data_IF_713434961755
#
_entry.id   IF_713434961755
#
_cell.length_a   1.000
_cell.length_b   1.000
_cell.length_c   1.000
_cell.angle_alpha   90.00
_cell.angle_beta   90.00
_cell.angle_gamma   90.00
#
_symmetry.space_group_name_H-M   'P 1'
#
loop_
_entity.id
_entity.type
_entity.pdbx_description
1 polymer ?
#
# COMPACT_ATOMS: atom_id res chain seq x y z
N UNK A 1 12.12 -3.32 0.48
CA UNK A 1 11.25 -2.55 -0.41
C UNK A 1 10.05 -3.43 -0.76
N UNK A 2 8.93 -2.84 -1.18
CA UNK A 2 7.71 -3.58 -1.48
C UNK A 2 8.02 -4.69 -2.49
N UNK A 3 7.42 -5.86 -2.29
CA UNK A 3 7.48 -6.99 -3.20
C UNK A 3 6.21 -7.80 -2.99
N UNK A 4 5.80 -8.56 -4.01
CA UNK A 4 4.59 -9.37 -3.95
C UNK A 4 4.67 -10.43 -2.85
N UNK A 5 3.54 -10.74 -2.23
CA UNK A 5 3.36 -11.95 -1.45
C UNK A 5 3.20 -13.07 -2.48
N UNK A 6 2.20 -12.93 -3.37
CA UNK A 6 1.81 -13.96 -4.30
C UNK A 6 0.87 -14.91 -3.57
N UNK A 7 -0.25 -14.37 -3.09
CA UNK A 7 -1.37 -15.13 -2.57
C UNK A 7 -2.62 -14.45 -3.12
N UNK A 8 -3.70 -14.40 -2.35
CA UNK A 8 -4.98 -13.82 -2.72
C UNK A 8 -5.56 -13.10 -1.51
N UNK A 9 -4.84 -12.12 -1.02
CA UNK A 9 -5.02 -11.60 0.33
C UNK A 9 -4.34 -10.24 0.53
N UNK A 10 -3.37 -9.89 -0.31
CA UNK A 10 -2.75 -8.58 -0.44
C UNK A 10 -3.74 -7.63 -1.12
N UNK A 11 -3.25 -6.48 -1.58
CA UNK A 11 -3.94 -5.75 -2.61
C UNK A 11 -2.99 -5.47 -3.76
N UNK A 12 -3.38 -5.87 -4.96
CA UNK A 12 -2.70 -5.94 -6.27
C UNK A 12 -2.30 -4.59 -6.90
N UNK A 13 -2.30 -3.58 -6.06
CA UNK A 13 -1.90 -2.21 -6.34
C UNK A 13 -0.62 -1.91 -5.52
N UNK A 14 0.46 -2.64 -5.78
CA UNK A 14 1.71 -2.44 -5.04
C UNK A 14 2.67 -1.65 -5.91
N UNK A 15 3.23 -2.28 -6.95
CA UNK A 15 4.15 -1.64 -7.88
C UNK A 15 4.05 -2.38 -9.23
N UNK A 16 2.89 -2.33 -9.94
CA UNK A 16 2.75 -2.95 -11.25
C UNK A 16 3.34 -2.06 -12.35
N UNK A 17 2.65 -0.96 -12.69
CA UNK A 17 3.13 0.13 -13.53
C UNK A 17 2.71 1.49 -12.97
N UNK A 18 2.09 1.51 -11.78
CA UNK A 18 1.42 2.67 -11.21
C UNK A 18 2.47 3.58 -10.58
N UNK A 19 3.02 3.12 -9.46
CA UNK A 19 4.12 3.78 -8.76
C UNK A 19 5.29 3.98 -9.73
N UNK A 20 5.41 3.13 -10.75
CA UNK A 20 6.41 3.14 -11.79
C UNK A 20 6.19 4.36 -12.69
N UNK A 21 4.95 4.57 -13.18
CA UNK A 21 4.62 5.78 -13.91
C UNK A 21 4.96 7.03 -13.07
N UNK A 22 4.69 6.97 -11.76
CA UNK A 22 5.04 8.04 -10.84
C UNK A 22 6.55 8.08 -10.55
N UNK A 23 7.29 7.00 -10.83
CA UNK A 23 8.73 6.92 -10.70
C UNK A 23 9.39 7.72 -11.79
N UNK A 24 8.96 7.54 -13.05
CA UNK A 24 9.44 8.39 -14.12
C UNK A 24 8.85 9.78 -13.98
N UNK A 25 7.68 9.93 -13.35
CA UNK A 25 7.14 11.27 -13.09
C UNK A 25 8.05 12.11 -12.19
N UNK A 26 9.06 11.54 -11.52
CA UNK A 26 10.03 12.36 -10.80
C UNK A 26 10.90 13.20 -11.77
N UNK A 27 10.88 12.95 -13.08
CA UNK A 27 11.70 13.70 -14.03
C UNK A 27 11.18 13.74 -15.48
N UNK A 28 10.07 13.05 -15.80
CA UNK A 28 9.61 12.77 -17.16
C UNK A 28 9.48 14.05 -18.00
N UNK A 29 8.39 14.79 -17.84
CA UNK A 29 8.16 16.04 -18.56
C UNK A 29 7.09 16.88 -17.84
N UNK A 30 7.21 17.04 -16.52
CA UNK A 30 6.24 17.80 -15.73
C UNK A 30 6.77 19.24 -15.64
N UNK A 31 6.80 19.85 -14.47
CA UNK A 31 7.42 21.16 -14.24
C UNK A 31 7.97 21.20 -12.81
N UNK A 32 8.83 22.15 -12.46
CA UNK A 32 9.50 22.25 -11.16
C UNK A 32 8.52 22.34 -9.98
N UNK A 33 7.42 23.08 -10.17
CA UNK A 33 6.43 23.37 -9.12
C UNK A 33 5.61 22.11 -8.85
N UNK A 34 5.05 21.57 -9.94
CA UNK A 34 4.35 20.30 -9.97
C UNK A 34 5.25 19.26 -9.31
N UNK A 35 6.50 19.15 -9.76
CA UNK A 35 7.42 18.13 -9.32
C UNK A 35 7.51 18.19 -7.81
N UNK A 36 7.95 19.30 -7.21
CA UNK A 36 8.12 19.33 -5.76
C UNK A 36 6.80 19.07 -5.01
N UNK A 37 5.65 19.49 -5.56
CA UNK A 37 4.34 19.15 -5.01
C UNK A 37 4.09 17.64 -5.03
N UNK A 38 4.24 17.01 -6.20
CA UNK A 38 4.20 15.57 -6.40
C UNK A 38 5.15 14.91 -5.43
N UNK A 39 6.32 15.51 -5.20
CA UNK A 39 7.42 14.92 -4.49
C UNK A 39 6.95 14.71 -3.09
N UNK A 40 6.42 15.76 -2.46
CA UNK A 40 5.92 15.58 -1.10
C UNK A 40 4.71 14.63 -1.03
N UNK A 41 3.79 14.73 -1.99
CA UNK A 41 2.53 14.01 -1.95
C UNK A 41 2.81 12.51 -2.03
N UNK A 42 3.71 12.14 -2.94
CA UNK A 42 4.16 10.78 -3.09
C UNK A 42 5.02 10.37 -1.91
N UNK A 43 5.77 11.25 -1.27
CA UNK A 43 6.55 10.85 -0.09
C UNK A 43 5.61 10.37 1.03
N UNK A 44 4.50 11.08 1.24
CA UNK A 44 3.47 10.55 2.12
C UNK A 44 2.88 9.25 1.57
N UNK A 45 2.67 9.16 0.25
CA UNK A 45 2.06 7.99 -0.38
C UNK A 45 2.94 6.75 -0.19
N UNK A 46 4.19 6.79 -0.65
CA UNK A 46 5.20 5.75 -0.50
C UNK A 46 5.28 5.36 0.95
N UNK A 47 5.33 6.32 1.88
CA UNK A 47 5.45 5.96 3.29
C UNK A 47 4.27 5.08 3.72
N UNK A 48 3.04 5.48 3.38
CA UNK A 48 1.87 4.71 3.76
C UNK A 48 1.80 3.34 3.10
N UNK A 49 2.08 3.20 1.80
CA UNK A 49 2.06 1.87 1.18
C UNK A 49 3.20 1.01 1.76
N UNK A 50 4.34 1.61 2.14
CA UNK A 50 5.42 0.90 2.82
C UNK A 50 4.95 0.30 4.14
N UNK A 51 4.14 1.06 4.89
CA UNK A 51 3.59 0.57 6.15
C UNK A 51 2.49 -0.47 5.94
N UNK A 52 1.60 -0.28 4.96
CA UNK A 52 0.69 -1.33 4.51
C UNK A 52 1.43 -2.64 4.26
N UNK A 53 2.44 -2.63 3.40
CA UNK A 53 3.39 -3.72 3.16
C UNK A 53 3.91 -4.31 4.48
N UNK A 54 4.38 -3.47 5.42
CA UNK A 54 4.89 -3.96 6.70
C UNK A 54 3.83 -4.80 7.42
N UNK A 55 2.58 -4.34 7.36
CA UNK A 55 1.47 -4.99 8.02
C UNK A 55 0.98 -6.20 7.23
N UNK A 56 0.99 -6.20 5.89
CA UNK A 56 0.71 -7.41 5.10
C UNK A 56 1.70 -8.50 5.47
N UNK A 57 2.98 -8.14 5.70
CA UNK A 57 3.98 -9.12 6.08
C UNK A 57 3.66 -9.66 7.47
N UNK A 58 3.40 -8.77 8.42
CA UNK A 58 2.99 -9.19 9.75
C UNK A 58 1.67 -9.97 9.72
N UNK A 59 0.80 -9.78 8.72
CA UNK A 59 -0.43 -10.54 8.53
C UNK A 59 -0.11 -11.97 8.16
N UNK A 60 0.73 -12.19 7.16
CA UNK A 60 1.09 -13.53 6.74
C UNK A 60 1.79 -14.30 7.86
N UNK A 61 2.64 -13.61 8.63
CA UNK A 61 3.32 -14.19 9.77
C UNK A 61 2.30 -14.46 10.90
N UNK A 62 1.32 -13.57 11.07
CA UNK A 62 0.22 -13.78 12.00
C UNK A 62 -0.61 -14.99 11.57
N UNK A 63 -0.96 -15.10 10.30
CA UNK A 63 -1.80 -16.14 9.69
C UNK A 63 -1.16 -17.51 9.86
N UNK A 64 0.13 -17.62 9.56
CA UNK A 64 0.93 -18.81 9.78
C UNK A 64 0.88 -19.21 11.27
N UNK A 65 1.26 -18.28 12.16
CA UNK A 65 1.22 -18.55 13.60
C UNK A 65 -0.20 -18.77 14.10
N UNK A 66 -1.24 -18.26 13.43
CA UNK A 66 -2.63 -18.43 13.78
C UNK A 66 -2.98 -19.88 13.55
N UNK A 67 -2.85 -20.39 12.32
CA UNK A 67 -3.18 -21.80 12.09
C UNK A 67 -2.35 -22.67 13.02
N UNK A 68 -1.12 -22.24 13.34
CA UNK A 68 -0.25 -22.98 14.24
C UNK A 68 -0.70 -22.87 15.72
N UNK A 69 -1.38 -21.78 16.10
CA UNK A 69 -1.88 -21.52 17.46
C UNK A 69 -3.22 -22.19 17.68
N UNK A 70 -4.10 -22.16 16.67
CA UNK A 70 -5.35 -22.89 16.75
C UNK A 70 -5.02 -24.38 16.82
N UNK A 71 -3.99 -24.83 16.07
CA UNK A 71 -3.45 -26.18 16.13
C UNK A 71 -2.66 -26.51 17.42
N UNK A 72 -2.72 -25.67 18.47
CA UNK A 72 -2.29 -26.07 19.82
C UNK A 72 -3.44 -25.94 20.83
N UNK A 73 -4.34 -24.97 20.67
CA UNK A 73 -5.48 -24.85 21.57
C UNK A 73 -5.33 -23.79 22.65
N UNK A 74 -4.22 -23.02 22.63
CA UNK A 74 -3.81 -22.12 23.72
C UNK A 74 -4.84 -21.05 24.09
N UNK A 75 -5.80 -20.74 23.21
CA UNK A 75 -6.94 -19.89 23.51
C UNK A 75 -6.54 -18.42 23.54
N UNK A 76 -5.80 -18.01 24.56
CA UNK A 76 -5.29 -16.67 24.77
C UNK A 76 -4.60 -16.16 23.49
N UNK A 77 -3.60 -16.87 22.97
CA UNK A 77 -2.92 -16.42 21.76
C UNK A 77 -3.79 -16.60 20.52
N UNK A 78 -4.76 -17.51 20.49
CA UNK A 78 -5.70 -17.64 19.37
C UNK A 78 -6.47 -16.32 19.24
N UNK A 79 -6.99 -15.80 20.37
CA UNK A 79 -7.69 -14.54 20.43
C UNK A 79 -6.76 -13.37 20.09
N UNK A 80 -5.54 -13.32 20.65
CA UNK A 80 -4.63 -12.20 20.36
C UNK A 80 -4.21 -12.19 18.88
N UNK A 81 -4.01 -13.37 18.29
CA UNK A 81 -3.89 -13.55 16.86
C UNK A 81 -5.07 -12.86 16.17
N UNK A 82 -6.31 -13.24 16.46
CA UNK A 82 -7.51 -12.65 15.85
C UNK A 82 -7.58 -11.13 16.00
N UNK A 83 -7.21 -10.60 17.15
CA UNK A 83 -7.30 -9.19 17.50
C UNK A 83 -6.35 -8.37 16.62
N UNK A 84 -5.07 -8.74 16.60
CA UNK A 84 -4.10 -8.02 15.78
C UNK A 84 -4.36 -8.31 14.30
N UNK A 85 -4.92 -9.48 13.98
CA UNK A 85 -5.25 -9.85 12.61
C UNK A 85 -6.33 -8.91 12.08
N UNK A 86 -7.44 -8.78 12.80
CA UNK A 86 -8.52 -7.88 12.45
C UNK A 86 -8.03 -6.45 12.31
N UNK A 87 -7.19 -6.00 13.24
CA UNK A 87 -6.53 -4.69 13.13
C UNK A 87 -5.76 -4.60 11.81
N UNK A 88 -4.85 -5.53 11.52
CA UNK A 88 -4.04 -5.48 10.31
C UNK A 88 -4.92 -5.51 9.05
N UNK A 89 -5.94 -6.38 9.00
CA UNK A 89 -6.92 -6.47 7.91
C UNK A 89 -7.71 -5.17 7.78
N UNK A 90 -8.02 -4.51 8.89
CA UNK A 90 -8.67 -3.22 8.90
C UNK A 90 -7.81 -2.21 8.15
N UNK A 91 -6.50 -2.18 8.47
CA UNK A 91 -5.57 -1.33 7.76
C UNK A 91 -5.38 -1.79 6.31
N UNK A 92 -5.45 -3.08 5.95
CA UNK A 92 -5.30 -3.43 4.54
C UNK A 92 -6.50 -2.94 3.74
N UNK A 93 -7.74 -3.19 4.18
CA UNK A 93 -8.94 -2.75 3.47
C UNK A 93 -8.94 -1.23 3.33
N UNK A 94 -8.71 -0.50 4.43
CA UNK A 94 -8.75 0.95 4.43
C UNK A 94 -7.59 1.53 3.63
N UNK A 95 -6.34 1.09 3.87
CA UNK A 95 -5.21 1.65 3.14
C UNK A 95 -5.40 1.31 1.67
N UNK A 96 -5.74 0.07 1.32
CA UNK A 96 -5.94 -0.36 -0.05
C UNK A 96 -6.97 0.49 -0.78
N UNK A 97 -8.09 0.78 -0.13
CA UNK A 97 -9.09 1.68 -0.67
C UNK A 97 -8.50 3.08 -0.90
N UNK A 98 -7.75 3.59 0.08
CA UNK A 98 -7.17 4.92 0.03
C UNK A 98 -6.12 4.99 -1.08
N UNK A 99 -5.28 3.97 -1.21
CA UNK A 99 -4.34 3.77 -2.31
C UNK A 99 -5.14 3.79 -3.59
N UNK A 100 -6.13 2.92 -3.81
CA UNK A 100 -6.92 2.89 -5.06
C UNK A 100 -7.51 4.26 -5.39
N UNK A 101 -8.00 5.01 -4.39
CA UNK A 101 -8.52 6.35 -4.57
C UNK A 101 -7.43 7.25 -5.14
N UNK A 102 -6.36 7.45 -4.39
CA UNK A 102 -5.25 8.31 -4.79
C UNK A 102 -4.62 7.79 -6.08
N UNK A 103 -4.63 6.49 -6.34
CA UNK A 103 -4.22 5.84 -7.58
C UNK A 103 -4.94 6.50 -8.71
N UNK A 104 -6.28 6.39 -8.75
CA UNK A 104 -7.04 7.00 -9.82
C UNK A 104 -6.90 8.51 -9.84
N UNK A 105 -6.66 9.15 -8.68
CA UNK A 105 -6.51 10.61 -8.63
C UNK A 105 -5.20 11.02 -9.32
N UNK A 106 -4.05 10.59 -8.80
CA UNK A 106 -2.72 10.90 -9.30
C UNK A 106 -2.53 10.35 -10.72
N UNK A 107 -3.03 9.14 -11.03
CA UNK A 107 -3.09 8.62 -12.40
C UNK A 107 -3.81 9.64 -13.28
N UNK A 108 -4.97 10.12 -12.84
CA UNK A 108 -5.73 11.19 -13.47
C UNK A 108 -4.82 12.36 -13.81
N UNK A 109 -4.20 12.97 -12.79
CA UNK A 109 -3.48 14.23 -12.91
C UNK A 109 -2.21 14.01 -13.72
N UNK A 110 -1.32 13.12 -13.29
CA UNK A 110 -0.02 12.91 -13.92
C UNK A 110 -0.20 12.48 -15.39
N UNK A 111 -1.29 11.81 -15.75
CA UNK A 111 -1.43 11.40 -17.13
C UNK A 111 -1.70 12.57 -18.09
N UNK A 112 -2.24 13.71 -17.61
CA UNK A 112 -2.04 14.98 -18.32
C UNK A 112 -0.65 15.50 -18.06
N UNK A 113 -0.28 15.62 -16.78
CA UNK A 113 0.75 16.50 -16.25
C UNK A 113 0.57 17.89 -16.84
N UNK A 114 -0.30 18.68 -16.20
CA UNK A 114 -0.92 19.88 -16.75
C UNK A 114 0.12 20.92 -17.16
N UNK A 115 0.75 21.62 -16.20
CA UNK A 115 1.93 22.50 -16.35
C UNK A 115 2.10 23.42 -15.13
N UNK A 116 1.02 23.97 -14.56
CA UNK A 116 1.10 24.93 -13.46
C UNK A 116 0.65 24.24 -12.18
N UNK A 117 1.32 23.14 -11.82
CA UNK A 117 0.72 22.15 -10.93
C UNK A 117 -0.62 21.67 -11.55
N UNK A 118 -1.34 20.73 -10.93
CA UNK A 118 -2.31 19.88 -11.63
C UNK A 118 -3.69 20.10 -11.03
#
# INVERSE_FOLDING_TARGET
>A
RVSHQGYSTEAEFEEPRVIDLWDLAQSANLTDKELEAFREELKHFEAKIEKHNHYQKQLEIAHEKLRHAESVGDGERVSRSREKHALLEGRTKELGYTVKKHLQDLSGRISRARHNEL
#
